data_IF_187118283630
#
_entry.id   IF_187118283630
#
_cell.length_a   1.000
_cell.length_b   1.000
_cell.length_c   1.000
_cell.angle_alpha   90.00
_cell.angle_beta   90.00
_cell.angle_gamma   90.00
#
_symmetry.space_group_name_H-M   'P 1'
#
loop_
_entity.id
_entity.type
_entity.pdbx_description
1 polymer ?
#
# COMPACT_ATOMS: atom_id res chain seq x y z
N UNK A 1 -28.43 2.31 13.77
CA UNK A 1 -27.46 2.95 14.78
C UNK A 1 -25.87 3.05 13.85
N UNK A 2 -25.53 3.97 13.85
CA UNK A 2 -24.25 4.14 13.29
C UNK A 2 -22.88 3.85 14.10
N UNK A 3 -22.09 3.30 13.83
CA UNK A 3 -20.81 3.17 14.98
C UNK A 3 -19.96 4.07 14.85
N UNK A 4 -19.95 5.25 15.41
CA UNK A 4 -19.06 5.89 15.85
C UNK A 4 -17.20 6.14 14.94
N UNK A 5 -17.19 4.60 15.81
CA UNK A 5 -15.58 4.25 15.39
C UNK A 5 -15.27 4.11 14.25
N UNK A 6 -16.26 3.04 13.69
CA UNK A 6 -16.45 2.68 11.88
C UNK A 6 -16.39 3.44 11.27
N UNK A 7 -17.13 4.45 11.70
CA UNK A 7 -17.09 5.53 10.41
C UNK A 7 -15.61 6.43 10.60
N UNK A 8 -15.47 6.80 11.66
CA UNK A 8 -14.09 7.63 12.19
C UNK A 8 -12.93 6.97 11.41
N UNK A 9 -13.02 5.59 11.37
CA UNK A 9 -11.93 4.87 10.98
C UNK A 9 -11.85 4.58 9.21
N UNK A 10 -13.03 4.38 8.77
CA UNK A 10 -13.01 5.03 7.24
C UNK A 10 -13.19 6.50 6.91
N UNK A 11 -13.13 7.13 7.52
CA UNK A 11 -12.89 8.67 7.12
C UNK A 11 -11.57 8.97 7.06
N UNK A 12 -10.67 8.97 7.99
CA UNK A 12 -9.52 8.48 8.38
C UNK A 12 -8.51 7.56 7.07
N UNK A 13 -8.57 6.67 6.85
CA UNK A 13 -8.69 5.50 5.65
C UNK A 13 -9.01 6.58 4.37
N UNK A 14 -10.12 7.71 4.12
CA UNK A 14 -10.53 8.19 3.04
C UNK A 14 -8.81 9.44 2.88
N UNK A 15 -8.98 9.69 4.15
CA UNK A 15 -8.21 11.26 3.69
C UNK A 15 -6.52 10.72 3.50
N UNK A 16 -6.12 9.63 4.28
CA UNK A 16 -4.88 9.17 3.85
C UNK A 16 -5.01 8.42 1.99
N UNK A 17 -5.91 7.91 1.78
CA UNK A 17 -5.65 7.72 0.36
C UNK A 17 -6.63 9.04 -0.94
N UNK A 18 -6.75 10.22 -0.51
CA UNK A 18 -6.81 11.12 -1.00
C UNK A 18 -5.90 12.36 0.07
N UNK A 19 -4.47 12.67 -0.75
CA UNK A 19 -3.57 13.41 -0.17
C UNK A 19 -4.31 15.07 -0.18
N UNK A 20 -4.26 16.06 0.86
CA UNK A 20 -4.76 17.42 0.87
C UNK A 20 -6.05 16.94 1.28
N UNK A 21 -7.44 16.47 1.17
CA UNK A 21 -8.58 16.01 1.59
C UNK A 21 -8.99 16.13 3.24
N UNK A 22 -9.53 17.50 3.70
CA UNK A 22 -9.74 17.33 5.06
C UNK A 22 -11.18 17.15 5.20
N UNK A 23 -11.97 15.98 6.06
CA UNK A 23 -13.16 15.43 6.35
C UNK A 23 -13.03 15.49 7.90
N UNK A 24 -14.47 16.29 8.41
CA UNK A 24 -15.11 16.14 9.45
C UNK A 24 -16.17 14.75 9.45
N UNK A 25 -16.27 14.76 11.22
CA UNK A 25 -17.08 14.05 11.44
C UNK A 25 -17.40 14.19 13.06
N UNK A 26 -19.06 14.81 13.58
CA UNK A 26 -19.20 15.15 14.62
C UNK A 26 -20.54 14.60 14.95
N UNK A 27 -20.66 14.41 15.99
CA UNK A 27 -21.20 13.06 17.10
C UNK A 27 -22.30 14.01 17.78
N UNK A 28 -23.74 14.17 17.01
CA UNK A 28 -24.49 15.28 17.80
C UNK A 28 -25.23 14.43 19.20
N UNK A 29 -25.18 13.07 19.14
CA UNK A 29 -26.04 11.83 20.02
C UNK A 29 -25.52 12.66 21.41
N UNK A 30 -23.98 12.85 21.70
CA UNK A 30 -23.34 13.12 22.75
C UNK A 30 -22.97 14.36 23.15
N UNK A 31 -23.30 15.03 23.79
CA UNK A 31 -22.70 16.29 24.70
C UNK A 31 -21.67 16.18 25.47
N UNK A 32 -20.87 16.51 25.57
CA UNK A 32 -19.97 17.32 26.44
C UNK A 32 -20.22 17.49 27.59
N UNK A 33 -20.37 17.80 28.95
CA UNK A 33 -21.21 18.02 30.13
C UNK A 33 -20.42 19.01 30.19
N UNK A 34 -18.84 19.71 30.54
CA UNK A 34 -18.13 20.00 30.75
C UNK A 34 -18.46 21.67 30.05
N UNK A 35 -18.32 21.69 28.38
CA UNK A 35 -18.66 22.72 27.47
C UNK A 35 -20.06 22.91 26.56
N UNK A 36 -20.22 22.12 26.64
CA UNK A 36 -21.45 21.82 25.58
C UNK A 36 -21.22 21.76 24.63
N UNK A 37 -19.85 20.91 24.25
CA UNK A 37 -19.16 20.81 23.05
C UNK A 37 -19.80 19.04 22.23
N UNK A 38 -20.14 18.73 20.89
CA UNK A 38 -19.85 17.55 20.29
C UNK A 38 -18.81 17.27 20.59
N UNK A 39 -18.79 15.70 20.60
CA UNK A 39 -17.28 15.17 20.11
C UNK A 39 -17.29 14.88 18.54
N UNK A 40 -16.46 15.60 18.43
CA UNK A 40 -16.10 15.90 16.62
C UNK A 40 -14.13 15.47 16.45
N UNK A 41 -13.84 14.86 15.41
CA UNK A 41 -12.51 14.72 14.93
C UNK A 41 -12.30 15.40 13.43
N UNK A 42 -11.40 15.52 13.31
CA UNK A 42 -10.97 16.00 11.62
C UNK A 42 -9.43 15.47 11.31
N UNK A 43 -10.11 14.56 10.01
CA UNK A 43 -9.44 13.72 9.23
C UNK A 43 -8.81 14.09 8.31
N UNK A 44 -7.12 14.46 8.37
CA UNK A 44 -6.44 15.32 7.29
C UNK A 44 -5.39 14.31 6.98
N UNK A 45 -4.58 14.06 5.76
CA UNK A 45 -3.29 13.45 5.34
C UNK A 45 -2.66 14.62 4.51
N UNK A 46 -1.43 14.94 4.49
CA UNK A 46 -0.69 15.60 3.40
C UNK A 46 -0.18 14.92 2.56
N UNK A 47 1.03 14.05 3.29
CA UNK A 47 1.89 13.01 2.09
C UNK A 47 0.75 11.93 2.22
N UNK A 48 -0.83 11.75 2.62
CA UNK A 48 -1.54 10.51 1.74
C UNK A 48 -0.99 9.18 2.10
N UNK A 49 -0.59 8.49 0.93
CA UNK A 49 -0.08 6.67 1.52
C UNK A 49 0.98 6.70 2.32
N UNK A 50 1.80 7.86 1.94
CA UNK A 50 3.18 7.64 3.10
C UNK A 50 3.09 7.81 4.33
N UNK A 51 2.13 8.35 5.13
CA UNK A 51 1.39 8.76 6.05
C UNK A 51 0.57 7.47 6.63
N UNK A 52 -0.21 6.80 5.71
CA UNK A 52 -0.97 5.89 6.18
C UNK A 52 0.24 4.19 5.87
N UNK A 53 1.19 3.94 5.48
CA UNK A 53 1.72 3.25 5.71
C UNK A 53 2.36 2.67 6.79
N UNK A 54 3.04 4.74 7.46
CA UNK A 54 3.63 4.35 8.66
C UNK A 54 1.98 4.53 9.90
N UNK A 55 0.94 5.11 9.80
CA UNK A 55 0.34 4.59 10.34
C UNK A 55 -0.14 3.39 11.13
N UNK A 56 0.11 2.19 9.86
CA UNK A 56 -0.46 0.97 9.98
C UNK A 56 1.53 0.34 10.53
N UNK A 57 2.13 0.83 9.89
CA UNK A 57 3.63 0.11 11.04
C UNK A 57 3.87 1.11 12.15
N UNK A 58 3.51 1.93 13.08
CA UNK A 58 3.25 2.70 13.97
C UNK A 58 4.19 1.95 14.94
N UNK A 59 3.67 0.14 15.21
CA UNK A 59 3.85 -0.16 16.66
C UNK A 59 4.56 -1.24 16.29
N UNK A 60 5.23 -1.06 14.88
CA UNK A 60 6.51 -2.44 14.53
C UNK A 60 7.87 -1.79 14.19
N UNK A 61 8.94 -2.79 14.52
CA UNK A 61 10.52 -2.44 14.76
C UNK A 61 10.45 -1.90 12.74
N UNK A 62 11.37 -1.12 11.97
CA UNK A 62 11.56 -1.14 10.54
C UNK A 62 12.81 -1.43 10.56
N UNK A 63 12.99 -2.17 9.12
CA UNK A 63 14.16 -2.25 8.92
C UNK A 63 14.69 -1.28 8.14
N UNK A 64 13.69 -0.40 7.40
CA UNK A 64 14.03 0.43 6.68
C UNK A 64 13.37 1.69 7.03
N UNK A 65 13.81 3.12 7.81
CA UNK A 65 13.10 3.89 8.28
C UNK A 65 12.49 4.61 7.24
N UNK A 66 12.91 4.73 5.52
CA UNK A 66 12.02 5.34 4.99
C UNK A 66 11.23 5.01 4.06
N UNK A 67 9.66 5.63 3.82
CA UNK A 67 8.46 5.21 2.93
C UNK A 67 9.43 4.73 1.83
N UNK A 68 9.16 3.94 0.86
CA UNK A 68 9.28 3.65 -0.55
C UNK A 68 8.52 3.91 -1.14
N UNK A 69 8.23 5.26 -1.57
CA UNK A 69 6.53 5.50 -2.48
C UNK A 69 7.09 5.34 -4.02
N UNK A 70 6.20 5.01 -4.51
CA UNK A 70 5.55 4.96 -6.14
C UNK A 70 4.47 5.72 -6.94
N UNK A 71 4.76 7.01 -7.50
CA UNK A 71 3.75 7.54 -8.14
C UNK A 71 4.10 7.44 -9.74
N UNK A 72 3.04 7.13 -10.31
CA UNK A 72 3.00 7.43 -11.78
C UNK A 72 1.32 7.16 -12.51
N UNK A 73 1.32 7.54 -13.94
CA UNK A 73 0.08 7.33 -14.33
C UNK A 73 0.70 6.21 -15.50
N UNK A 74 0.10 5.09 -15.43
CA UNK A 74 0.43 4.18 -17.26
C UNK A 74 -0.94 4.09 -17.85
N UNK A 75 -1.49 3.97 -18.81
CA UNK A 75 -2.09 3.53 -19.68
C UNK A 75 -3.80 4.53 -18.98
N UNK A 76 -3.79 5.75 -18.73
CA UNK A 76 -4.62 6.09 -18.11
C UNK A 76 -4.74 6.04 -16.59
N UNK A 77 -4.19 5.22 -15.94
CA UNK A 77 -4.30 4.91 -14.40
C UNK A 77 -3.73 5.36 -13.70
N UNK A 78 -3.71 6.37 -12.58
CA UNK A 78 -3.09 6.34 -11.54
C UNK A 78 -2.85 5.76 -10.92
N UNK A 79 -1.95 5.74 -9.92
CA UNK A 79 -1.01 4.45 -9.46
C UNK A 79 0.02 4.90 -8.39
N UNK A 80 -0.68 5.06 -6.91
CA UNK A 80 0.22 5.08 -6.20
C UNK A 80 0.46 3.45 -4.96
N UNK A 81 1.76 3.46 -4.45
CA UNK A 81 2.34 2.63 -3.68
C UNK A 81 3.02 3.42 -2.83
N UNK A 82 2.92 2.87 -1.68
CA UNK A 82 3.63 2.98 -0.40
C UNK A 82 3.83 1.93 0.27
N UNK A 83 5.32 1.63 0.56
CA UNK A 83 6.12 0.02 0.96
C UNK A 83 6.92 0.24 1.89
N UNK A 84 7.00 -0.45 3.01
CA UNK A 84 7.68 -0.28 4.16
C UNK A 84 8.05 -2.17 4.62
N UNK A 85 9.07 -2.07 5.12
CA UNK A 85 9.55 -3.36 5.56
C UNK A 85 9.80 -3.03 6.99
N UNK A 86 9.40 -4.13 7.54
CA UNK A 86 9.95 -4.41 9.19
C UNK A 86 10.37 -6.02 9.33
N UNK A 87 10.95 -5.84 10.57
CA UNK A 87 11.64 -7.21 11.30
C UNK A 87 10.50 -8.39 11.60
N UNK A 88 9.16 -8.36 11.20
CA UNK A 88 8.92 -9.41 11.63
C UNK A 88 8.43 -10.35 9.87
N UNK A 89 7.92 -11.32 10.22
CA UNK A 89 7.44 -12.18 9.19
C UNK A 89 6.86 -12.51 8.37
N UNK A 90 5.49 -11.54 8.51
CA UNK A 90 4.25 -11.42 7.87
C UNK A 90 4.34 -10.43 6.39
N UNK A 91 3.51 -11.24 5.54
CA UNK A 91 3.12 -9.63 4.70
C UNK A 91 1.70 -9.17 5.21
N UNK A 92 1.69 -8.01 4.86
CA UNK A 92 0.74 -7.33 5.59
C UNK A 92 0.36 -5.54 3.74
N UNK A 93 -0.04 -6.31 2.63
CA UNK A 93 -0.49 -5.73 1.82
C UNK A 93 -1.98 -4.98 2.01
N UNK A 94 -2.23 -3.89 1.41
CA UNK A 94 -3.56 -3.15 1.49
C UNK A 94 -3.60 -2.96 -0.09
N UNK A 95 -5.00 -3.57 -0.94
CA UNK A 95 -5.08 -3.08 -2.06
C UNK A 95 -6.30 -2.16 -2.45
N UNK A 96 -6.33 -1.08 -2.95
CA UNK A 96 -7.54 -0.32 -3.24
C UNK A 96 -7.91 0.53 -5.32
N UNK A 97 -9.05 0.24 -5.28
CA UNK A 97 -9.46 0.56 -6.36
C UNK A 97 -10.64 1.70 -6.13
N UNK A 98 -10.30 3.20 -7.26
CA UNK A 98 -11.34 4.22 -6.81
C UNK A 98 -11.37 3.89 -5.16
N UNK A 99 -10.68 4.19 -4.18
CA UNK A 99 -10.51 4.24 -2.76
C UNK A 99 -11.28 3.39 -2.22
N UNK A 100 -11.66 1.85 -2.77
CA UNK A 100 -12.35 1.18 -2.82
C UNK A 100 -11.31 -0.22 -1.91
N UNK A 101 -11.78 -0.32 -0.74
CA UNK A 101 -10.64 -1.86 -0.06
C UNK A 101 -11.17 -2.82 -0.84
N UNK A 102 -10.42 -4.11 -1.54
CA UNK A 102 -10.05 -4.81 -2.71
C UNK A 102 -9.70 -6.01 -1.44
N UNK A 103 -10.52 -6.33 -0.58
CA UNK A 103 -9.54 -7.25 0.64
C UNK A 103 -9.68 -8.48 -0.21
N UNK A 104 -10.42 -9.12 -1.54
CA UNK A 104 -9.56 -10.03 -1.91
C UNK A 104 -8.61 -9.76 -3.17
N UNK A 105 -8.10 -8.76 -3.32
CA UNK A 105 -7.41 -8.07 -3.92
C UNK A 105 -7.54 -8.20 -5.74
N UNK A 106 -6.91 -8.94 -6.41
CA UNK A 106 -7.26 -8.46 -7.74
C UNK A 106 -5.77 -8.05 -8.27
N UNK A 107 -6.30 -7.78 -9.90
CA UNK A 107 -4.83 -7.42 -11.00
C UNK A 107 -3.93 -6.67 -10.58
N UNK A 108 -4.14 -5.87 -10.13
CA UNK A 108 -3.22 -4.85 -9.80
C UNK A 108 -2.38 -5.34 -8.39
N UNK A 109 -3.10 -6.06 -7.60
CA UNK A 109 -2.11 -6.91 -5.91
C UNK A 109 -1.85 -7.59 -7.03
N UNK A 110 -2.26 -8.43 -8.30
CA UNK A 110 -1.26 -9.77 -8.60
C UNK A 110 -0.29 -9.19 -9.20
N UNK A 111 -0.40 -7.95 -10.06
CA UNK A 111 0.68 -6.84 -10.83
C UNK A 111 1.92 -6.55 -9.86
N UNK A 112 1.77 -5.89 -8.60
CA UNK A 112 2.31 -5.53 -7.52
C UNK A 112 3.54 -6.66 -7.21
N UNK A 113 2.92 -8.02 -6.84
CA UNK A 113 3.20 -9.19 -6.44
C UNK A 113 4.33 -9.95 -7.42
N UNK A 114 4.20 -9.89 -8.24
CA UNK A 114 4.67 -10.08 -9.63
C UNK A 114 5.99 -9.67 -10.05
N UNK A 115 5.87 -8.60 -10.33
CA UNK A 115 6.96 -7.18 -10.50
C UNK A 115 7.88 -6.98 -8.78
N UNK A 116 7.64 -6.94 -8.08
CA UNK A 116 8.37 -7.04 -6.72
C UNK A 116 9.25 -7.96 -7.14
N UNK A 117 8.85 -9.66 -7.34
CA UNK A 117 9.53 -10.91 -7.46
C UNK A 117 10.48 -10.60 -8.80
N UNK A 118 10.10 -10.06 -9.85
CA UNK A 118 10.47 -10.27 -10.56
C UNK A 118 11.84 -9.07 -10.39
N UNK A 119 11.76 -7.75 -10.04
CA UNK A 119 12.42 -6.72 -9.50
C UNK A 119 13.93 -7.19 -9.14
N UNK A 120 13.36 -7.65 -7.54
CA UNK A 120 14.32 -8.28 -6.29
C UNK A 120 15.14 -9.15 -6.90
N UNK A 121 14.71 -10.17 -8.13
CA UNK A 121 15.58 -11.27 -8.40
C UNK A 121 16.37 -10.73 -9.47
N UNK A 122 16.31 -9.96 -10.38
CA UNK A 122 17.07 -9.14 -11.47
C UNK A 122 17.84 -8.05 -10.31
N UNK A 123 17.59 -7.22 -9.54
CA UNK A 123 18.40 -6.65 -8.95
C UNK A 123 19.98 -7.44 -7.90
N UNK A 124 19.58 -8.63 -7.56
CA UNK A 124 20.04 -9.30 -6.61
C UNK A 124 21.09 -10.29 -7.70
N UNK A 125 20.88 -10.42 -8.98
CA UNK A 125 21.61 -10.95 -9.79
C UNK A 125 22.91 -10.36 -10.43
N UNK A 126 22.24 -8.52 -10.60
CA UNK A 126 23.15 -7.73 -11.52
C UNK A 126 23.85 -7.03 -10.27
N UNK A 127 23.50 -7.12 -8.64
CA UNK A 127 24.64 -6.78 -7.78
C UNK A 127 25.36 -8.01 -7.43
N UNK A 128 25.15 -9.30 -8.27
CA UNK A 128 25.89 -10.47 -8.13
C UNK A 128 25.84 -10.91 -6.02
N UNK A 129 24.52 -10.85 -5.57
CA UNK A 129 24.12 -11.64 -4.13
C UNK A 129 23.31 -12.65 -4.86
N UNK A 130 23.20 -13.02 -6.03
CA UNK A 130 23.05 -14.11 -6.54
C UNK A 130 23.80 -14.73 -7.07
N UNK A 131 24.11 -15.99 -7.67
CA UNK A 131 25.27 -16.60 -8.74
C UNK A 131 24.45 -16.90 -9.39
N UNK A 132 25.19 -17.75 -10.91
CA UNK A 132 24.23 -17.89 -11.63
C UNK A 132 23.58 -18.98 -12.31
N UNK A 133 23.69 -20.26 -10.54
CA UNK A 133 23.60 -21.10 -10.40
C UNK A 133 22.51 -21.05 -9.34
N UNK A 134 22.50 -19.97 -8.64
CA UNK A 134 21.77 -20.20 -7.51
C UNK A 134 19.94 -20.01 -7.52
N UNK A 135 19.01 -20.69 -6.90
CA UNK A 135 17.86 -20.38 -7.26
C UNK A 135 17.29 -18.97 -7.24
N UNK A 136 16.57 -18.52 -7.80
CA UNK A 136 15.89 -17.11 -7.68
C UNK A 136 14.87 -17.61 -5.71
N UNK A 137 14.96 -16.10 -5.47
CA UNK A 137 14.29 -16.38 -4.54
C UNK A 137 12.92 -15.90 -4.66
N UNK A 138 12.01 -17.05 -3.45
CA UNK A 138 10.69 -17.15 -3.72
C UNK A 138 9.93 -15.26 -3.75
N UNK A 139 8.86 -15.62 -4.20
CA UNK A 139 8.05 -14.06 -3.88
C UNK A 139 7.62 -14.30 -2.34
N UNK A 140 7.44 -15.17 -1.58
CA UNK A 140 7.36 -15.42 -0.30
C UNK A 140 8.51 -14.85 0.20
N UNK A 141 9.74 -15.06 0.35
CA UNK A 141 10.79 -15.06 1.08
C UNK A 141 10.91 -12.92 0.73
N UNK A 142 10.25 -12.35 -0.49
CA UNK A 142 10.75 -10.98 -0.90
C UNK A 142 9.36 -10.08 0.00
N UNK A 143 8.32 -10.75 0.01
CA UNK A 143 7.07 -10.20 1.00
C UNK A 143 7.24 -10.70 2.15
N UNK A 144 8.17 -10.97 3.34
CA UNK A 144 8.27 -11.22 4.47
C UNK A 144 8.82 -10.09 4.99
N UNK A 145 7.92 -9.60 5.73
CA UNK A 145 8.00 -8.34 7.01
C UNK A 145 7.52 -7.17 5.86
N UNK A 146 7.00 -7.41 4.49
CA UNK A 146 6.29 -6.25 3.71
C UNK A 146 5.16 -6.12 4.47
N UNK A 147 4.98 -4.44 4.60
CA UNK A 147 4.44 -3.85 4.48
C UNK A 147 3.82 -2.61 3.00
N UNK A 148 2.54 -2.87 2.37
CA UNK A 148 2.49 -1.92 1.20
C UNK A 148 1.37 -1.46 1.14
N UNK A 149 0.83 -0.62 0.77
CA UNK A 149 -0.58 0.01 0.24
C UNK A 149 -0.30 0.51 -1.03
N UNK A 150 -1.19 -0.47 -2.13
CA UNK A 150 -1.43 0.27 -3.35
C UNK A 150 -2.69 0.57 -3.52
N UNK A 151 -3.26 2.15 -4.22
CA UNK A 151 -4.39 2.76 -4.70
C UNK A 151 -4.26 3.29 -5.90
N UNK A 152 -5.20 2.40 -6.71
CA UNK A 152 -5.46 3.14 -8.56
C UNK A 152 -6.36 3.41 -8.18
N UNK A 153 -6.35 3.99 -9.64
CA UNK A 153 -7.72 4.96 -9.88
C UNK A 153 -8.08 4.60 -11.67
N UNK A 154 -9.59 3.89 -11.74
CA UNK A 154 -9.96 3.09 -13.13
C UNK A 154 -11.14 3.89 -13.42
N UNK A 155 -11.36 4.72 -14.32
CA UNK A 155 -12.67 4.44 -14.82
C UNK A 155 -14.12 3.82 -15.18
N UNK A 156 -13.68 2.72 -15.62
CA UNK A 156 -14.69 1.40 -15.38
C UNK A 156 -13.86 0.00 -14.78
N UNK A 157 -14.13 -0.16 -13.28
CA UNK A 157 -13.56 -0.75 -12.73
C UNK A 157 -14.63 -2.44 -12.85
N UNK A 158 -13.56 -3.19 -13.57
CA UNK A 158 -14.90 -4.22 -13.64
C UNK A 158 -14.42 -5.12 -12.18
N UNK A 159 -15.58 -5.49 -10.86
CA UNK A 159 -15.41 -6.28 -10.25
C UNK A 159 -15.64 -7.44 -10.20
N UNK A 160 -15.08 -8.33 -9.55
CA UNK A 160 -15.84 -9.90 -9.34
C UNK A 160 -16.15 -9.79 -8.21
N UNK A 161 -18.19 -9.97 -8.98
CA UNK A 161 -19.12 -9.57 -7.78
C UNK A 161 -19.27 -8.33 -7.20
N UNK A 162 -20.70 -8.24 -6.65
CA UNK A 162 -21.41 -7.47 -6.27
C UNK A 162 -20.37 -6.37 -5.11
N UNK A 163 -19.93 -7.22 -4.04
CA UNK A 163 -19.03 -6.95 -3.00
C UNK A 163 -17.79 -5.81 -3.31
N UNK A 164 -17.42 -5.84 -4.56
CA UNK A 164 -16.05 -5.02 -5.11
C UNK A 164 -15.17 -5.64 -4.26
N UNK A 165 -14.92 -7.06 -3.81
CA UNK A 165 -13.80 -7.03 -3.04
C UNK A 165 -12.51 -7.42 -3.75
N UNK A 166 -13.02 -7.71 -5.68
CA UNK A 166 -11.67 -8.46 -6.26
C UNK A 166 -11.55 -7.45 -7.64
N UNK A 167 -10.47 -7.19 -8.09
CA UNK A 167 -10.40 -6.27 -9.46
C UNK A 167 -10.46 -7.75 -10.53
N UNK A 168 -11.12 -7.49 -11.60
CA UNK A 168 -11.03 -8.26 -12.94
C UNK A 168 -10.14 -7.51 -13.97
N UNK A 169 -10.09 -6.33 -14.39
CA UNK A 169 -9.62 -5.93 -15.37
C UNK A 169 -8.07 -6.02 -15.33
N UNK A 170 -7.62 -6.98 -16.69
CA UNK A 170 -6.34 -7.19 -16.93
C UNK A 170 -5.56 -6.13 -17.27
N UNK A 171 -5.48 -4.92 -18.00
CA UNK A 171 -5.02 -3.29 -18.00
C UNK A 171 -4.49 -2.96 -16.61
N UNK A 172 -5.18 -3.32 -15.40
CA UNK A 172 -4.40 -2.68 -14.31
C UNK A 172 -3.31 -3.68 -13.75
N UNK A 173 -3.58 -5.03 -14.33
CA UNK A 173 -2.31 -5.68 -13.45
C UNK A 173 -1.11 -5.40 -14.59
N UNK A 174 -0.60 -4.74 -15.79
CA UNK A 174 0.09 -4.44 -16.86
C UNK A 174 0.47 -3.03 -16.23
N UNK A 175 -0.37 -2.22 -16.00
CA UNK A 175 -0.17 -0.72 -15.75
C UNK A 175 0.95 -0.88 -14.61
N UNK A 176 -0.01 -1.96 -13.27
CA UNK A 176 0.75 -1.41 -11.72
C UNK A 176 2.73 -2.42 -12.25
N UNK A 177 2.57 -3.56 -13.02
CA UNK A 177 3.52 -4.48 -13.29
C UNK A 177 4.77 -3.07 -14.01
N UNK A 178 4.38 -2.24 -14.17
CA UNK A 178 5.45 -1.32 -15.30
C UNK A 178 5.78 -0.26 -14.39
N UNK A 179 4.81 0.40 -13.59
CA UNK A 179 5.39 1.41 -12.58
C UNK A 179 6.02 0.61 -11.32
N UNK A 180 5.73 -0.05 -10.91
CA UNK A 180 6.52 -1.38 -9.78
C UNK A 180 8.00 -1.47 -10.60
N UNK A 181 7.84 -2.14 -11.83
CA UNK A 181 9.65 -2.03 -12.38
C UNK A 181 10.14 -1.21 -12.50
N UNK A 182 9.78 0.26 -13.15
CA UNK A 182 10.34 0.99 -13.92
C UNK A 182 11.31 1.45 -12.22
N UNK A 183 10.27 1.82 -11.21
CA UNK A 183 10.51 3.24 -10.14
C UNK A 183 11.24 2.19 -9.24
N UNK A 184 10.60 0.82 -8.42
CA UNK A 184 11.41 0.17 -7.94
C UNK A 184 13.16 -0.06 -8.41
N UNK A 185 13.59 -0.56 -9.68
CA UNK A 185 14.84 -0.06 -10.21
C UNK A 185 15.86 0.57 -9.03
N UNK A 186 15.08 2.00 -9.07
CA UNK A 186 15.81 2.83 -8.75
C UNK A 186 16.57 2.92 -6.90
N UNK A 187 15.33 2.33 -6.44
CA UNK A 187 15.41 2.42 -4.94
C UNK A 187 16.38 1.11 -4.39
N UNK A 188 16.89 0.28 -4.80
CA UNK A 188 18.09 -0.62 -4.28
C UNK A 188 19.49 0.26 -4.11
N UNK A 189 19.44 0.86 -5.22
CA UNK A 189 20.79 1.43 -5.06
C UNK A 189 21.03 2.41 -3.72
N UNK A 190 20.26 2.95 -3.64
CA UNK A 190 20.01 3.48 -2.26
C UNK A 190 19.92 3.29 -0.77
N UNK A 191 19.66 1.74 -0.98
CA UNK A 191 19.82 0.83 0.31
C UNK A 191 20.59 -0.64 0.11
N UNK A 192 21.66 -0.16 0.00
CA UNK A 192 22.47 -1.09 0.28
C UNK A 192 22.90 -1.91 1.59
N UNK A 193 21.90 -1.96 2.65
CA UNK A 193 21.99 -2.55 3.64
C UNK A 193 20.74 -3.53 3.56
N UNK A 194 20.08 -3.92 2.92
CA UNK A 194 18.70 -4.94 2.85
C UNK A 194 20.15 -6.23 2.63
N UNK A 195 20.20 -6.97 3.66
CA UNK A 195 21.17 -7.65 3.93
C UNK A 195 20.21 -8.90 3.79
N UNK A 196 19.75 -10.20 2.27
CA UNK A 196 19.18 -10.76 2.03
C UNK A 196 19.37 -12.17 3.26
N UNK A 197 18.41 -12.57 4.25
CA UNK A 197 18.80 -13.40 5.45
C UNK A 197 19.80 -14.78 4.97
N UNK A 198 20.87 -14.83 5.60
CA UNK A 198 21.47 -15.56 5.41
C UNK A 198 21.12 -16.34 6.54
N UNK A 199 21.17 -17.40 5.33
CA UNK A 199 20.76 -19.22 5.79
C UNK A 199 21.79 -19.88 6.14
#
# INVERSE_FOLDING_TARGET
>A
MYDYKILASRLRELAYLNAGLRISLTDRRVVNEEDGSFKSEVFYSEEGLREFVRFIESSREHLINDVIYLNSEKQGIPIEIAIMYNTGFSENVHSYVNNINTIEGGTHLAGFKNAMTKTFNEYARNQKLLKDNDANLSGDDIREGLTAIISIKIPEPQFEGQTKQKLGNSEARAAVENVVSEQLRYFPVSYTHLTLPTT
#
